data_IF_487262995792
#
_entry.id   IF_487262995792
#
_cell.length_a   1.000
_cell.length_b   1.000
_cell.length_c   1.000
_cell.angle_alpha   90.00
_cell.angle_beta   90.00
_cell.angle_gamma   90.00
#
_symmetry.space_group_name_H-M   'P 1'
#
loop_
_entity.id
_entity.type
_entity.pdbx_description
1 polymer ?
#
# COMPACT_ATOMS: atom_id res chain seq x y z
N UNK A 1 27.76 -12.00 -10.02
CA UNK A 1 27.82 -13.61 -9.62
C UNK A 1 26.91 -14.64 -10.16
N UNK A 2 27.81 -15.60 -11.05
CA UNK A 2 26.28 -16.88 -11.55
C UNK A 2 26.97 -17.73 -10.80
N UNK A 3 26.00 -18.14 -9.80
CA UNK A 3 26.28 -19.71 -9.14
C UNK A 3 25.83 -19.44 -7.72
N UNK A 4 25.74 -20.60 -7.00
CA UNK A 4 25.72 -20.46 -5.08
C UNK A 4 27.11 -20.11 -4.56
N UNK A 5 27.04 -19.16 -3.62
CA UNK A 5 27.50 -18.79 -2.70
C UNK A 5 28.42 -19.37 -1.99
N UNK A 6 29.73 -19.72 -2.08
CA UNK A 6 29.96 -20.65 -1.40
C UNK A 6 30.61 -20.53 0.23
N UNK A 7 31.04 -21.35 0.76
CA UNK A 7 31.05 -20.88 2.09
C UNK A 7 32.64 -20.63 2.22
N UNK A 8 33.07 -19.07 2.96
CA UNK A 8 34.51 -18.65 3.09
C UNK A 8 34.99 -18.31 4.18
N UNK A 9 34.59 -18.89 5.31
CA UNK A 9 34.70 -18.53 6.40
C UNK A 9 34.85 -17.37 6.63
N UNK A 10 34.14 -16.54 6.05
CA UNK A 10 35.11 -14.85 6.48
C UNK A 10 33.02 -13.94 6.50
N UNK A 11 32.93 -13.42 6.80
CA UNK A 11 31.68 -12.25 7.09
C UNK A 11 31.10 -12.17 5.54
N UNK A 12 30.06 -12.38 5.26
CA UNK A 12 29.21 -11.48 3.93
C UNK A 12 28.60 -10.45 3.90
N UNK A 13 29.00 -9.63 3.08
CA UNK A 13 28.43 -8.32 3.08
C UNK A 13 27.48 -8.10 1.46
N UNK A 14 26.46 -7.60 2.18
CA UNK A 14 25.39 -7.27 0.98
C UNK A 14 25.15 -5.67 0.84
N UNK A 15 25.85 -5.34 -0.31
CA UNK A 15 25.65 -3.84 -0.96
C UNK A 15 24.10 -3.81 -1.54
N UNK A 16 23.21 -3.16 -0.76
CA UNK A 16 21.94 -3.34 -1.26
C UNK A 16 22.05 -1.77 -2.20
N UNK A 17 20.88 -1.78 -3.27
CA UNK A 17 20.71 -0.43 -3.87
C UNK A 17 18.82 -0.24 -3.60
N UNK A 18 18.60 0.62 -3.46
CA UNK A 18 17.23 0.97 -3.71
C UNK A 18 16.45 0.85 -4.81
N UNK A 19 15.63 0.30 -4.74
CA UNK A 19 14.49 -0.05 -6.03
C UNK A 19 14.04 1.06 -6.73
N UNK A 20 13.58 1.04 -8.10
CA UNK A 20 12.79 1.80 -8.06
C UNK A 20 11.47 2.24 -8.51
N UNK A 21 10.68 3.36 -7.70
CA UNK A 21 9.70 3.22 -7.30
C UNK A 21 8.35 3.30 -8.49
N UNK A 22 7.96 2.14 -8.86
CA UNK A 22 7.34 1.86 -9.95
C UNK A 22 5.07 2.84 -9.54
N UNK A 23 5.20 2.78 -7.72
CA UNK A 23 3.98 3.59 -7.70
C UNK A 23 4.38 5.51 -7.94
N UNK A 24 5.68 5.73 -7.86
CA UNK A 24 5.48 6.92 -7.90
C UNK A 24 5.65 7.63 -9.36
N UNK A 25 6.60 6.62 -10.10
CA UNK A 25 6.19 6.98 -11.96
C UNK A 25 4.59 6.68 -12.13
N UNK A 26 3.84 5.74 -11.85
CA UNK A 26 2.80 5.73 -12.23
C UNK A 26 1.80 7.23 -11.77
N UNK A 27 1.96 7.43 -10.66
CA UNK A 27 1.77 8.48 -10.29
C UNK A 27 1.97 9.93 -10.58
N UNK A 28 2.91 9.99 -10.80
CA UNK A 28 3.62 11.12 -11.62
C UNK A 28 3.06 11.18 -13.08
N UNK A 29 2.30 9.97 -13.45
CA UNK A 29 1.83 10.41 -14.76
C UNK A 29 0.40 9.53 -14.94
N UNK A 30 -0.15 9.77 -13.84
CA UNK A 30 -2.06 9.69 -13.57
C UNK A 30 -2.65 10.04 -14.18
N UNK A 31 -3.01 10.84 -14.69
CA UNK A 31 -4.00 11.47 -15.52
C UNK A 31 -5.16 11.76 -14.63
N UNK A 32 -6.00 10.65 -15.48
CA UNK A 32 -7.81 10.98 -14.91
C UNK A 32 -7.65 9.18 -14.39
N UNK A 33 -6.46 8.62 -14.18
CA UNK A 33 -6.66 6.81 -14.04
C UNK A 33 -6.84 7.38 -12.31
N UNK A 34 -7.67 6.61 -11.65
CA UNK A 34 -7.79 6.83 -9.98
C UNK A 34 -6.85 5.51 -9.75
N UNK A 35 -5.81 5.82 -8.85
CA UNK A 35 -5.05 4.95 -7.98
C UNK A 35 -4.86 4.78 -6.60
N UNK A 36 -4.93 3.42 -6.34
CA UNK A 36 -5.27 2.71 -4.83
C UNK A 36 -3.44 2.32 -4.46
N UNK A 37 -3.49 3.08 -3.22
CA UNK A 37 -1.66 3.19 -2.52
C UNK A 37 -2.35 1.89 -2.00
N UNK A 38 -1.73 0.80 -1.22
CA UNK A 38 -1.46 -0.23 -0.11
C UNK A 38 -0.51 -0.06 0.78
N UNK A 39 -0.68 0.43 2.32
CA UNK A 39 0.26 0.53 2.90
C UNK A 39 0.23 -0.38 4.35
N UNK A 40 1.35 -1.37 4.77
CA UNK A 40 1.49 -1.97 5.65
C UNK A 40 2.82 -1.49 6.81
N UNK A 41 2.08 -0.86 7.79
CA UNK A 41 3.26 -0.08 8.70
C UNK A 41 3.01 -0.01 10.25
N UNK A 42 4.11 -0.56 10.84
CA UNK A 42 4.16 -0.95 12.68
C UNK A 42 4.60 0.02 13.00
N UNK A 43 5.35 1.45 12.81
CA UNK A 43 5.52 2.36 13.41
C UNK A 43 4.80 4.09 12.93
N UNK A 44 4.01 4.44 13.59
CA UNK A 44 3.31 5.73 13.25
C UNK A 44 2.37 5.25 12.24
N UNK A 45 1.71 4.59 12.11
CA UNK A 45 0.88 3.96 10.78
C UNK A 45 0.22 5.03 9.78
N UNK A 46 -0.58 5.86 10.43
CA UNK A 46 -1.02 7.10 9.94
C UNK A 46 -0.42 7.60 9.23
N UNK A 47 0.48 8.43 9.88
CA UNK A 47 1.44 9.61 9.07
C UNK A 47 2.21 8.50 7.70
N UNK A 48 2.78 7.77 8.51
CA UNK A 48 3.26 6.91 7.13
C UNK A 48 2.61 6.92 6.15
N UNK A 49 1.52 5.75 5.98
CA UNK A 49 0.79 6.28 5.22
C UNK A 49 0.18 6.93 4.26
N UNK A 50 -0.03 8.41 4.89
CA UNK A 50 -0.69 9.97 4.48
C UNK A 50 0.45 10.35 3.68
N UNK A 51 2.03 10.08 4.00
CA UNK A 51 3.22 10.92 3.21
C UNK A 51 2.99 9.41 1.68
N UNK A 52 3.42 8.27 1.86
CA UNK A 52 3.34 7.56 0.87
C UNK A 52 1.81 7.78 -0.17
N UNK A 53 0.70 8.16 0.28
CA UNK A 53 -0.26 8.53 -0.86
C UNK A 53 -0.02 9.59 -1.02
N UNK A 54 0.34 10.59 -0.45
CA UNK A 54 0.98 12.20 -0.97
C UNK A 54 2.12 11.70 -2.36
N UNK A 55 3.36 11.36 -1.61
CA UNK A 55 4.28 10.91 -2.54
C UNK A 55 4.35 10.61 -4.11
N UNK A 56 3.14 9.41 -3.25
CA UNK A 56 3.18 8.53 -4.94
C UNK A 56 1.78 8.91 -5.52
N UNK A 57 1.11 10.11 -5.39
CA UNK A 57 0.12 10.82 -6.02
C UNK A 57 -1.23 9.81 -6.18
N UNK A 58 -1.50 9.15 -4.64
CA UNK A 58 -2.45 8.03 -4.68
C UNK A 58 -4.00 8.82 -4.46
N UNK A 59 -5.14 8.19 -5.49
CA UNK A 59 -6.28 8.67 -4.93
C UNK A 59 -7.14 8.28 -3.78
N UNK A 60 -6.40 7.33 -3.19
CA UNK A 60 -6.59 7.15 -1.62
C UNK A 60 -5.59 5.65 -1.22
N UNK A 61 -5.31 5.81 -0.07
CA UNK A 61 -4.65 4.49 0.31
C UNK A 61 -5.32 3.81 1.17
N UNK A 62 -5.02 2.53 1.39
CA UNK A 62 -5.28 1.15 2.08
C UNK A 62 -4.71 0.89 2.90
N UNK A 63 -4.82 1.49 4.51
CA UNK A 63 -3.97 1.09 5.43
C UNK A 63 -4.35 0.13 6.18
N UNK A 64 -3.35 -1.34 6.07
CA UNK A 64 -3.42 -2.68 6.56
C UNK A 64 -3.02 -2.90 7.84
N UNK A 65 -4.05 -3.30 8.66
CA UNK A 65 -3.29 -4.15 10.02
C UNK A 65 -2.16 -5.09 9.96
N UNK A 66 -0.95 -4.59 10.64
CA UNK A 66 0.31 -5.69 10.70
C UNK A 66 0.56 -6.99 11.02
N UNK A 67 -0.91 -7.16 11.81
CA UNK A 67 -1.88 -8.90 12.34
C UNK A 67 -2.17 -9.06 11.19
N UNK A 68 -2.88 -8.40 10.02
CA UNK A 68 -3.07 -8.86 8.93
C UNK A 68 -2.00 -10.43 8.19
N UNK A 69 -0.75 -10.34 8.69
CA UNK A 69 0.51 -11.35 8.31
C UNK A 69 -0.05 -12.50 8.79
N UNK A 70 -0.26 -13.63 8.10
CA UNK A 70 -0.69 -14.92 8.50
C UNK A 70 -1.69 -14.99 8.91
N UNK A 71 -2.91 -14.28 9.43
CA UNK A 71 -4.09 -14.35 9.63
C UNK A 71 -5.40 -14.97 8.39
N UNK A 72 -6.10 -15.05 9.17
CA UNK A 72 -7.63 -15.00 8.06
C UNK A 72 -8.40 -13.99 7.81
N UNK A 73 -7.58 -13.72 9.00
CA UNK A 73 -8.67 -11.70 8.73
C UNK A 73 -7.92 -11.05 8.82
N UNK A 74 -8.41 -9.36 8.47
CA UNK A 74 -7.69 -7.97 7.93
C UNK A 74 -8.93 -7.09 8.85
N UNK A 75 -8.19 -5.97 9.21
CA UNK A 75 -8.40 -4.44 9.72
C UNK A 75 -7.75 -3.83 8.62
N UNK A 76 -8.63 -2.44 7.84
CA UNK A 76 -7.93 -2.18 6.96
C UNK A 76 -9.06 -0.79 6.91
N UNK A 77 -8.28 0.94 6.91
CA UNK A 77 -8.73 1.74 6.97
C UNK A 77 -8.29 2.45 5.56
N UNK A 78 -9.13 3.29 4.94
CA UNK A 78 -8.87 3.69 3.50
C UNK A 78 -9.07 5.16 4.20
N UNK A 79 -7.84 5.92 3.17
CA UNK A 79 -7.41 7.17 3.69
C UNK A 79 -7.68 8.07 2.22
N UNK A 80 -8.20 9.48 2.31
CA UNK A 80 -8.21 10.07 1.48
C UNK A 80 -6.75 11.16 1.54
N UNK A 81 -6.67 12.02 0.23
CA UNK A 81 -5.32 12.76 0.27
C UNK A 81 -5.42 13.99 1.18
N UNK A 82 -7.12 14.45 1.76
CA UNK A 82 -7.31 15.39 2.94
C UNK A 82 -7.46 14.85 3.72
N UNK A 83 -6.58 13.39 4.04
CA UNK A 83 -6.69 12.90 5.53
C UNK A 83 -7.52 12.69 6.29
N UNK A 84 -9.12 12.39 5.71
CA UNK A 84 -10.04 11.64 6.48
C UNK A 84 -10.00 10.29 5.90
N UNK A 85 -10.95 9.55 6.74
CA UNK A 85 -10.85 7.86 6.64
C UNK A 85 -12.40 8.50 6.04
N UNK A 86 -11.67 7.12 5.25
CA UNK A 86 -13.57 6.98 4.12
C UNK A 86 -13.94 5.96 3.93
N UNK A 87 -13.58 5.21 4.69
CA UNK A 87 -13.94 3.49 5.11
C UNK A 87 -12.76 3.00 6.03
N UNK A 88 -13.39 2.32 7.32
CA UNK A 88 -13.28 1.04 7.97
C UNK A 88 -13.87 -0.23 7.69
N UNK A 89 -13.06 -1.20 7.21
CA UNK A 89 -13.37 -2.41 7.21
C UNK A 89 -12.49 -3.95 7.77
N UNK A 90 -13.63 -4.42 8.40
CA UNK A 90 -12.94 -5.38 8.95
C UNK A 90 -13.71 -7.05 8.65
N UNK A 91 -12.79 -7.91 8.78
CA UNK A 91 -13.36 -9.12 8.35
C UNK A 91 -12.86 -10.06 7.73
N UNK A 92 -13.10 -11.21 7.57
CA UNK A 92 -12.31 -12.28 6.44
C UNK A 92 -11.29 -11.37 5.42
N UNK A 93 -10.39 -11.73 4.58
CA UNK A 93 -9.81 -11.63 3.63
C UNK A 93 -10.53 -11.42 2.53
N UNK A 94 -11.57 -12.06 2.10
CA UNK A 94 -12.40 -12.13 0.88
C UNK A 94 -13.39 -11.06 1.35
N UNK A 95 -14.01 -10.48 2.35
CA UNK A 95 -15.03 -9.84 2.79
C UNK A 95 -14.45 -8.41 2.69
N UNK A 96 -13.16 -8.40 3.27
CA UNK A 96 -12.33 -6.97 3.06
C UNK A 96 -11.86 -6.64 1.30
N UNK A 97 -11.59 -7.90 0.58
CA UNK A 97 -11.82 -7.59 -0.77
C UNK A 97 -12.64 -6.84 -1.07
N UNK A 98 -14.24 -7.75 -0.84
CA UNK A 98 -15.27 -7.23 -1.74
C UNK A 98 -15.64 -5.58 -1.20
N UNK A 99 -15.89 -5.71 0.07
CA UNK A 99 -15.93 -4.26 0.27
C UNK A 99 -14.97 -3.14 0.31
N UNK A 100 -13.83 -3.62 -0.56
CA UNK A 100 -13.06 -2.69 -1.21
C UNK A 100 -13.31 -2.24 -2.21
N UNK A 101 -13.21 -3.28 -3.23
CA UNK A 101 -13.89 -3.40 -4.73
C UNK A 101 -15.24 -2.37 -5.07
N UNK A 102 -16.40 -2.65 -3.95
CA UNK A 102 -17.41 -2.05 -3.38
C UNK A 102 -17.24 -0.49 -3.58
N UNK A 103 -16.75 0.53 -2.61
CA UNK A 103 -16.29 1.78 -2.75
C UNK A 103 -15.36 2.04 -3.54
N UNK A 104 -14.28 1.05 -4.20
CA UNK A 104 -13.79 1.79 -5.18
C UNK A 104 -14.36 2.27 -6.37
N UNK A 105 -15.52 0.97 -6.33
CA UNK A 105 -16.47 1.27 -8.04
C UNK A 105 -17.41 2.60 -7.81
N UNK A 106 -17.61 2.28 -6.28
CA UNK A 106 -18.62 3.71 -5.95
C UNK A 106 -17.72 5.06 -6.62
N UNK A 107 -16.35 5.15 -5.16
CA UNK A 107 -15.44 6.37 -5.72
C UNK A 107 -15.62 6.29 -7.60
N UNK A 108 -14.86 5.85 -8.28
CA UNK A 108 -14.73 6.07 -9.22
C UNK A 108 -16.45 6.66 -10.00
N UNK A 109 -17.62 5.80 -9.76
CA UNK A 109 -18.87 6.30 -10.46
C UNK A 109 -19.03 7.92 -10.10
N UNK A 110 -18.92 8.19 -8.67
CA UNK A 110 -19.07 9.56 -8.38
C UNK A 110 -18.13 10.74 -8.73
N UNK A 111 -16.88 10.41 -9.61
CA UNK A 111 -15.91 11.43 -10.24
C UNK A 111 -15.75 12.59 -8.93
N UNK A 112 -15.17 12.32 -7.66
CA UNK A 112 -14.10 13.11 -7.69
C UNK A 112 -12.59 13.64 -7.72
N UNK A 113 -13.10 14.30 -8.45
CA UNK A 113 -11.93 15.04 -9.55
C UNK A 113 -10.98 16.01 -8.42
#
# INVERSE_FOLDING_TARGET
MSGKITKTGQPIVLELTEPSDVLAELGAQRGHRWVVGFALESQDPRNNAMRKLRMKNCSCIVLNDTTAIGSLTNSVEVLSPESETIAEIRGTKDEVARRLMELIETSIAVGVN
#
